data_IF_199686287642
#
_entry.id   IF_199686287642
#
_cell.length_a   1.000
_cell.length_b   1.000
_cell.length_c   1.000
_cell.angle_alpha   90.00
_cell.angle_beta   90.00
_cell.angle_gamma   90.00
#
_symmetry.space_group_name_H-M   'P 1'
#
loop_
_entity.id
_entity.type
_entity.pdbx_description
1 polymer ?
#
# COMPACT_ATOMS: atom_id res chain seq x y z
N UNK A 1 -13.17 6.34 -18.78
CA UNK A 1 -13.44 4.24 -17.97
C UNK A 1 -12.81 5.13 -16.49
N UNK A 2 -13.88 4.84 -15.62
CA UNK A 2 -13.89 5.05 -13.85
C UNK A 2 -12.69 3.74 -13.51
N UNK A 3 -12.17 4.77 -12.60
CA UNK A 3 -10.73 3.49 -12.45
C UNK A 3 -11.65 3.58 -10.43
N UNK A 4 -11.31 2.84 -9.94
CA UNK A 4 -12.33 2.33 -8.44
C UNK A 4 -10.72 2.65 -7.36
N UNK A 5 -10.80 3.36 -6.64
CA UNK A 5 -9.76 3.95 -5.71
C UNK A 5 -9.71 2.62 -4.63
N UNK A 6 -8.30 2.28 -4.10
CA UNK A 6 -8.52 1.43 -3.16
C UNK A 6 -7.09 1.85 -2.07
N UNK A 7 -7.49 2.15 -1.19
CA UNK A 7 -6.60 2.57 -0.23
C UNK A 7 -6.13 1.74 1.04
N UNK A 8 -4.70 1.69 0.85
CA UNK A 8 -3.78 0.36 1.85
C UNK A 8 -3.03 0.99 3.10
N UNK A 9 -4.01 1.12 4.15
CA UNK A 9 -3.43 2.32 5.06
C UNK A 9 -1.86 0.82 5.91
N UNK A 10 -0.85 1.92 6.31
CA UNK A 10 0.17 1.70 6.31
C UNK A 10 0.67 2.07 8.10
N UNK A 11 1.67 1.20 8.85
CA UNK A 11 1.53 1.53 10.05
C UNK A 11 2.76 1.18 10.29
N UNK A 12 4.09 2.13 11.50
CA UNK A 12 5.08 1.48 11.80
C UNK A 12 5.07 -0.19 11.81
N UNK A 13 6.03 -0.88 11.53
CA UNK A 13 5.87 -2.48 11.84
C UNK A 13 5.19 -3.51 11.39
N UNK A 14 4.30 -2.86 10.21
CA UNK A 14 3.58 -3.24 9.28
C UNK A 14 4.03 -4.39 8.89
N UNK A 15 2.63 -5.93 8.69
CA UNK A 15 3.48 -6.96 8.06
C UNK A 15 3.78 -6.93 6.27
N UNK A 16 5.00 -7.37 5.80
CA UNK A 16 5.01 -7.01 4.49
C UNK A 16 4.17 -7.59 3.63
N UNK A 17 3.33 -9.15 3.82
CA UNK A 17 2.56 -10.07 3.43
C UNK A 17 1.55 -10.02 3.74
N UNK A 18 0.75 -8.88 4.36
CA UNK A 18 -0.35 -8.58 4.86
C UNK A 18 -1.07 -8.44 3.45
N UNK A 19 -0.92 -7.05 3.17
CA UNK A 19 -1.42 -6.50 1.58
C UNK A 19 -0.66 -7.02 0.42
N UNK A 20 0.70 -7.77 0.78
CA UNK A 20 1.19 -7.34 -0.66
C UNK A 20 0.69 -8.07 -1.83
N UNK A 21 0.08 -9.39 -2.00
CA UNK A 21 -0.72 -9.79 -2.74
C UNK A 21 -1.55 -8.98 -3.03
N UNK A 22 -2.46 -8.76 -2.61
CA UNK A 22 -3.58 -7.96 -2.97
C UNK A 22 -2.83 -6.56 -4.19
N UNK A 23 -2.16 -6.12 -3.14
CA UNK A 23 -1.68 -5.15 -3.90
C UNK A 23 -1.10 -5.35 -4.90
N UNK A 24 -0.08 -6.31 -5.42
CA UNK A 24 0.51 -6.80 -6.42
C UNK A 24 -0.60 -7.11 -8.26
N UNK A 25 -1.85 -7.95 -7.36
CA UNK A 25 -3.35 -8.50 -8.07
C UNK A 25 -3.43 -6.95 -8.43
N UNK A 26 -4.24 -6.38 -7.94
CA UNK A 26 -5.04 -4.92 -7.92
C UNK A 26 -4.37 -4.07 -9.05
N UNK A 27 -3.04 -3.82 -8.50
CA UNK A 27 -2.04 -3.28 -9.71
C UNK A 27 -2.48 -3.77 -11.07
N UNK A 28 -1.60 -5.34 -10.85
CA UNK A 28 -1.64 -5.79 -12.71
C UNK A 28 -2.67 -5.72 -13.32
N UNK A 29 -4.13 -5.64 -12.77
CA UNK A 29 -5.15 -5.86 -13.35
C UNK A 29 -5.41 -4.35 -14.11
N UNK A 30 -5.25 -3.51 -13.35
CA UNK A 30 -5.14 -2.08 -13.90
C UNK A 30 -6.65 -1.45 -14.17
N UNK A 31 -7.85 -1.65 -13.06
CA UNK A 31 -9.16 -1.36 -13.24
C UNK A 31 -9.42 -0.39 -11.55
N UNK A 32 -7.82 -0.42 -11.00
CA UNK A 32 -7.85 -0.13 -9.79
C UNK A 32 -6.76 1.19 -9.67
N UNK A 33 -7.23 2.20 -8.66
CA UNK A 33 -5.99 3.27 -8.72
C UNK A 33 -5.68 3.03 -7.18
N UNK A 34 -4.52 2.78 -6.85
CA UNK A 34 -4.25 1.74 -5.34
C UNK A 34 -3.15 2.80 -4.72
N UNK A 35 -3.47 3.76 -3.22
CA UNK A 35 -3.12 4.51 -2.53
C UNK A 35 -2.32 3.66 -1.64
N UNK A 36 -1.28 4.22 -1.20
CA UNK A 36 -0.82 3.86 0.32
C UNK A 36 -0.56 4.98 1.16
N UNK A 37 -1.75 5.23 1.78
CA UNK A 37 -1.86 5.71 3.06
C UNK A 37 -1.38 5.61 4.21
N UNK A 38 -0.69 6.63 5.48
CA UNK A 38 -0.73 6.35 6.48
C UNK A 38 -0.82 7.06 7.91
N UNK A 39 -0.45 7.04 8.62
CA UNK A 39 -0.72 8.65 9.41
C UNK A 39 -0.56 9.80 9.10
N UNK A 40 0.67 9.53 8.54
CA UNK A 40 1.51 11.12 7.89
C UNK A 40 2.29 10.60 6.45
N UNK A 41 2.93 11.46 5.98
CA UNK A 41 3.79 11.40 4.72
C UNK A 41 5.20 10.57 5.11
N UNK A 42 5.92 10.93 6.35
CA UNK A 42 6.79 10.23 6.43
C UNK A 42 7.01 8.55 5.87
N UNK A 43 8.06 8.21 5.47
CA UNK A 43 8.60 7.11 5.08
C UNK A 43 8.56 5.90 6.47
N UNK A 44 7.89 5.30 6.42
CA UNK A 44 7.88 4.02 7.39
C UNK A 44 8.21 2.76 6.99
N UNK A 45 8.29 2.24 7.91
CA UNK A 45 9.32 0.48 8.02
C UNK A 45 8.76 -0.57 8.25
N UNK A 46 8.62 -1.39 7.38
CA UNK A 46 7.60 -2.55 7.59
C UNK A 46 8.51 -3.61 8.44
N UNK A 47 7.75 -4.74 8.79
CA UNK A 47 8.59 -5.83 10.00
C UNK A 47 9.68 -6.34 9.27
N UNK A 48 9.73 -6.47 8.20
CA UNK A 48 11.24 -7.16 7.31
C UNK A 48 12.38 -5.60 7.16
N UNK A 49 11.84 -4.57 7.49
CA UNK A 49 12.70 -3.24 6.95
C UNK A 49 12.50 -2.91 5.57
N UNK A 50 11.07 -3.17 5.32
CA UNK A 50 11.23 -2.29 3.66
C UNK A 50 10.69 -1.13 4.26
N UNK A 51 11.30 0.14 3.43
CA UNK A 51 10.48 1.67 3.44
C UNK A 51 9.62 1.82 2.37
N UNK A 52 8.05 2.12 3.50
CA UNK A 52 7.52 2.61 2.61
C UNK A 52 7.06 4.30 2.48
N UNK A 53 7.00 4.70 1.16
CA UNK A 53 6.58 6.39 1.41
C UNK A 53 4.58 5.91 1.61
N UNK A 54 4.25 6.33 2.49
CA UNK A 54 2.75 6.75 1.86
C UNK A 54 2.39 8.03 0.91
N UNK A 55 1.55 7.69 0.05
CA UNK A 55 1.18 9.01 -0.66
C UNK A 55 -0.01 10.21 -0.21
#
# INVERSE_FOLDING_TARGET
MATKAVYVFVVPGFADWEAAHALAELRRRGDYDVQVVGLSREPIQSMGGVIVQPT
#
